data_IF_748728373743
#
_entry.id   IF_748728373743
#
_cell.length_a   1.000
_cell.length_b   1.000
_cell.length_c   1.000
_cell.angle_alpha   90.00
_cell.angle_beta   90.00
_cell.angle_gamma   90.00
#
_symmetry.space_group_name_H-M   'P 1'
#
loop_
_entity.id
_entity.type
_entity.pdbx_description
1 polymer ?
#
# COMPACT_ATOMS: atom_id res chain seq x y z
N UNK A 1 -31.55 43.21 -26.84
CA UNK A 1 -30.31 43.59 -26.17
C UNK A 1 -29.91 43.15 -24.80
N UNK A 2 -29.19 42.19 -24.70
CA UNK A 2 -28.76 40.96 -23.93
C UNK A 2 -27.50 40.33 -23.80
N UNK A 3 -26.21 41.76 -24.32
CA UNK A 3 -24.71 40.94 -23.70
C UNK A 3 -24.22 41.55 -22.93
N UNK A 4 -24.30 41.98 -21.61
CA UNK A 4 -23.51 42.88 -20.89
C UNK A 4 -23.37 42.46 -19.65
N UNK A 5 -23.16 40.79 -19.88
CA UNK A 5 -23.39 40.21 -18.12
C UNK A 5 -22.74 38.97 -18.18
N UNK A 6 -21.72 38.93 -18.80
CA UNK A 6 -20.48 37.30 -19.14
C UNK A 6 -19.32 38.43 -18.96
N UNK A 7 -18.58 37.85 -17.38
CA UNK A 7 -17.27 38.29 -17.92
C UNK A 7 -16.22 38.54 -18.68
N UNK A 8 -15.69 39.44 -18.93
CA UNK A 8 -14.70 39.65 -20.37
C UNK A 8 -13.58 38.19 -20.44
N UNK A 9 -13.94 37.40 -21.72
CA UNK A 9 -12.79 36.49 -22.16
C UNK A 9 -11.39 36.69 -21.60
N UNK A 10 -10.47 35.47 -20.72
CA UNK A 10 -9.61 35.38 -20.19
C UNK A 10 -8.32 36.15 -20.86
N UNK A 11 -8.61 36.61 -22.02
CA UNK A 11 -7.17 37.45 -22.86
C UNK A 11 -7.83 38.30 -23.96
N UNK A 12 -8.77 38.93 -23.37
CA UNK A 12 -9.20 40.19 -23.34
C UNK A 12 -8.49 41.23 -22.77
N UNK A 13 -7.58 41.85 -24.30
CA UNK A 13 -6.98 43.38 -23.55
C UNK A 13 -7.79 44.01 -22.92
N UNK A 14 -8.29 43.86 -21.52
CA UNK A 14 -9.28 44.80 -20.85
C UNK A 14 -8.34 45.97 -20.20
N UNK A 15 -8.66 47.27 -20.79
CA UNK A 15 -8.19 48.34 -21.03
C UNK A 15 -7.04 48.98 -21.04
N UNK A 16 -6.23 48.43 -21.58
CA UNK A 16 -4.87 48.60 -22.14
C UNK A 16 -4.75 50.26 -22.45
N UNK A 17 -5.97 51.06 -22.75
CA UNK A 17 -5.87 52.48 -22.77
C UNK A 17 -4.37 52.99 -22.38
N UNK A 18 -4.47 52.88 -20.88
CA UNK A 18 -3.09 53.45 -20.72
C UNK A 18 -2.16 52.65 -20.60
N UNK A 19 -2.10 51.70 -20.81
CA UNK A 19 -0.59 50.74 -21.65
C UNK A 19 -0.23 51.24 -22.81
N UNK A 20 -1.04 51.11 -23.67
CA UNK A 20 -1.19 51.51 -25.04
C UNK A 20 -0.69 53.07 -25.23
N UNK A 21 -1.35 54.36 -24.86
CA UNK A 21 -0.95 55.37 -24.48
C UNK A 21 0.55 55.92 -23.99
N UNK A 22 0.68 54.63 -22.85
CA UNK A 22 2.34 54.49 -22.60
C UNK A 22 3.10 54.49 -23.78
N UNK A 23 2.37 53.41 -24.38
CA UNK A 23 3.52 52.58 -25.61
C UNK A 23 3.70 53.56 -26.79
N UNK A 24 2.26 53.91 -27.12
CA UNK A 24 2.14 55.58 -27.83
C UNK A 24 2.74 56.25 -27.25
N UNK A 25 3.19 56.89 -26.06
CA UNK A 25 4.04 58.33 -26.09
C UNK A 25 5.48 57.67 -26.11
N UNK A 26 5.82 56.45 -25.73
CA UNK A 26 7.07 56.06 -25.49
C UNK A 26 7.34 56.05 -27.07
N UNK A 27 6.80 55.81 -28.16
CA UNK A 27 7.06 55.39 -29.69
C UNK A 27 7.29 56.72 -30.06
N UNK A 28 6.52 58.00 -29.70
CA UNK A 28 6.16 59.10 -29.88
C UNK A 28 7.51 59.99 -29.49
N UNK A 29 8.28 59.38 -28.86
CA UNK A 29 9.59 59.69 -28.24
C UNK A 29 10.57 59.25 -28.48
N UNK A 30 10.73 58.16 -29.42
CA UNK A 30 11.89 57.62 -29.95
C UNK A 30 11.62 58.22 -31.25
N UNK A 31 10.43 58.62 -32.03
CA UNK A 31 10.52 58.96 -33.20
C UNK A 31 10.66 60.60 -32.85
N UNK A 32 10.46 61.40 -32.05
CA UNK A 32 10.79 62.90 -32.15
C UNK A 32 12.58 63.16 -31.63
N UNK A 33 13.15 61.68 -30.90
CA UNK A 33 14.43 61.65 -30.48
C UNK A 33 15.17 61.49 -31.90
N UNK A 34 14.52 61.18 -32.47
CA UNK A 34 15.39 60.53 -33.77
C UNK A 34 15.31 61.84 -34.95
N UNK A 35 14.79 62.69 -34.61
CA UNK A 35 14.54 63.68 -35.73
C UNK A 35 15.02 65.28 -34.85
N UNK A 36 15.53 65.47 -33.54
CA UNK A 36 17.13 65.97 -33.36
C UNK A 36 16.06 67.79 -33.08
N UNK A 37 14.68 67.75 -32.73
CA UNK A 37 13.74 68.72 -31.64
C UNK A 37 14.20 68.60 -30.45
N UNK A 38 15.67 69.43 -29.70
CA UNK A 38 15.67 69.19 -28.33
C UNK A 38 14.58 70.23 -27.74
N UNK A 39 13.41 70.95 -28.30
CA UNK A 39 13.32 72.01 -27.39
C UNK A 39 11.71 71.68 -27.20
N UNK A 40 11.28 70.38 -27.50
CA UNK A 40 10.26 69.36 -26.99
C UNK A 40 10.83 68.39 -25.66
N UNK A 41 11.88 68.38 -24.97
CA UNK A 41 12.11 67.46 -23.94
C UNK A 41 11.51 67.91 -22.80
N UNK A 42 11.79 69.23 -21.98
CA UNK A 42 10.88 69.84 -21.17
C UNK A 42 9.45 69.92 -21.03
N UNK A 43 8.78 69.53 -21.90
CA UNK A 43 7.18 69.86 -21.91
C UNK A 43 6.69 68.46 -21.72
N UNK A 44 7.57 67.46 -21.76
CA UNK A 44 7.46 66.00 -22.25
C UNK A 44 7.14 65.75 -20.21
N UNK A 45 8.69 66.12 -20.08
CA UNK A 45 9.09 65.96 -18.56
C UNK A 45 8.00 66.47 -17.21
N UNK A 46 7.58 67.52 -18.05
CA UNK A 46 6.51 68.47 -17.30
C UNK A 46 5.10 67.52 -16.92
N UNK A 47 4.80 67.28 -18.31
CA UNK A 47 3.22 66.59 -18.49
C UNK A 47 3.47 64.81 -17.43
N UNK A 48 5.13 64.41 -17.65
CA UNK A 48 5.21 63.18 -17.17
C UNK A 48 5.13 63.11 -15.27
N UNK A 49 5.88 64.45 -15.41
CA UNK A 49 5.43 64.87 -13.70
C UNK A 49 4.32 64.98 -13.45
N UNK A 50 3.92 65.87 -13.74
CA UNK A 50 1.70 66.11 -14.26
C UNK A 50 1.46 65.05 -13.23
N UNK A 51 1.59 63.86 -14.23
CA UNK A 51 0.40 62.72 -13.95
C UNK A 51 1.25 61.85 -12.62
N UNK A 52 2.62 62.06 -12.21
CA UNK A 52 3.21 61.17 -11.25
C UNK A 52 2.78 62.75 -9.63
N UNK A 53 2.71 63.62 -10.21
CA UNK A 53 1.69 64.54 -9.20
C UNK A 53 0.31 64.13 -8.54
N UNK A 54 -0.44 63.93 -9.96
CA UNK A 54 -1.98 63.22 -9.74
C UNK A 54 -1.77 62.20 -8.76
N UNK A 55 -0.91 61.12 -9.35
CA UNK A 55 -0.68 59.60 -8.25
C UNK A 55 0.12 59.92 -7.30
N UNK A 56 0.64 61.04 -6.81
CA UNK A 56 1.24 60.95 -5.60
C UNK A 56 1.06 62.54 -4.93
N UNK A 57 0.14 62.60 -5.15
CA UNK A 57 -1.01 63.86 -4.47
C UNK A 57 -1.11 63.43 -2.59
N UNK A 58 -1.25 62.17 -2.11
CA UNK A 58 -2.03 61.79 -1.13
C UNK A 58 -0.63 61.60 -0.73
N UNK A 59 0.44 61.45 -0.91
CA UNK A 59 1.80 60.99 -0.25
C UNK A 59 2.88 61.44 -0.40
N UNK A 60 3.81 62.05 0.54
CA UNK A 60 5.32 63.89 0.72
C UNK A 60 5.90 62.52 1.23
N UNK A 61 7.12 63.05 1.30
CA UNK A 61 8.57 62.57 1.71
C UNK A 61 8.53 62.30 3.10
N UNK A 62 7.84 63.55 3.36
CA UNK A 62 7.85 64.35 4.82
C UNK A 62 7.05 63.00 5.89
N UNK A 63 5.86 62.42 5.58
CA UNK A 63 5.53 61.74 6.05
C UNK A 63 6.00 59.96 6.25
N UNK A 64 7.34 59.91 5.79
CA UNK A 64 8.53 59.26 6.36
C UNK A 64 9.00 59.44 7.16
N UNK A 65 9.49 60.68 7.43
CA UNK A 65 10.70 61.15 8.39
C UNK A 65 10.24 61.21 9.66
N UNK A 66 10.34 60.52 10.87
CA UNK A 66 9.75 60.48 12.44
C UNK A 66 10.70 62.31 12.94
N UNK A 67 9.30 62.60 13.14
CA UNK A 67 9.47 64.40 13.69
C UNK A 67 10.73 64.14 14.71
N UNK A 68 10.19 63.19 15.72
CA UNK A 68 10.90 63.23 17.35
C UNK A 68 12.59 62.96 16.98
N UNK A 69 13.11 62.21 15.69
CA UNK A 69 14.55 62.02 15.92
C UNK A 69 15.50 63.31 14.95
N UNK A 70 14.60 63.98 14.24
CA UNK A 70 14.87 65.54 14.49
C UNK A 70 15.02 66.79 15.86
N UNK A 71 13.84 66.73 16.23
CA UNK A 71 13.50 67.52 17.39
C UNK A 71 13.35 66.93 18.64
N UNK A 72 14.51 66.27 19.75
CA UNK A 72 14.01 65.36 20.59
C UNK A 72 13.21 66.32 21.91
N UNK A 73 12.98 67.46 22.22
CA UNK A 73 12.70 68.53 22.55
C UNK A 73 11.30 69.10 22.07
N UNK A 74 10.60 68.29 20.87
CA UNK A 74 9.50 69.03 20.29
C UNK A 74 8.38 68.35 21.58
N UNK A 75 7.63 69.43 21.60
CA UNK A 75 5.98 68.95 22.74
C UNK A 75 5.19 69.10 21.84
N UNK A 76 4.57 68.11 22.51
CA UNK A 76 3.32 67.41 21.99
C UNK A 76 2.23 67.71 23.23
N UNK A 77 1.96 68.70 22.92
CA UNK A 77 0.97 69.31 23.86
C UNK A 77 -0.35 68.39 24.33
N UNK A 78 -0.83 68.60 25.57
CA UNK A 78 -1.73 67.48 25.75
C UNK A 78 -2.81 68.87 24.99
N UNK A 79 -4.73 68.16 24.84
CA UNK A 79 -5.54 69.27 24.22
C UNK A 79 -5.80 70.40 25.48
N UNK A 80 -5.97 71.28 25.45
CA UNK A 80 -6.41 72.18 26.36
C UNK A 80 -7.54 71.34 27.26
N UNK A 81 -8.08 72.10 28.30
CA UNK A 81 -9.35 72.15 28.75
C UNK A 81 -10.41 72.29 28.22
N UNK A 82 -10.14 73.47 27.80
CA UNK A 82 -11.51 74.05 26.97
C UNK A 82 -11.76 73.52 25.49
N UNK A 83 -11.07 73.23 24.65
CA UNK A 83 -11.42 72.19 23.95
C UNK A 83 -11.49 70.92 24.21
N UNK A 84 -10.98 70.63 24.93
CA UNK A 84 -11.78 68.95 25.92
C UNK A 84 -13.22 69.46 25.94
N UNK A 85 -13.99 69.99 26.96
CA UNK A 85 -15.48 70.16 27.23
C UNK A 85 -16.08 70.71 25.90
N UNK A 86 -15.56 71.75 24.95
CA UNK A 86 -16.33 71.88 23.58
C UNK A 86 -16.31 70.54 22.49
N UNK A 87 -15.46 69.68 22.55
CA UNK A 87 -15.42 68.70 21.88
C UNK A 87 -16.58 67.54 22.60
N UNK A 88 -16.61 67.08 24.00
CA UNK A 88 -17.23 66.81 24.99
C UNK A 88 -18.49 66.98 24.70
N UNK A 89 -18.47 68.26 24.57
CA UNK A 89 -20.21 68.64 24.34
C UNK A 89 -21.04 68.69 23.27
N UNK A 90 -19.84 68.32 22.25
CA UNK A 90 -20.44 68.03 20.85
C UNK A 90 -20.91 67.03 20.62
N UNK A 91 -19.98 66.24 20.89
CA UNK A 91 -20.24 64.17 20.49
C UNK A 91 -21.03 64.39 21.84
N UNK A 92 -21.49 64.33 23.32
CA UNK A 92 -22.47 64.11 24.22
C UNK A 92 -23.46 64.44 23.27
N UNK A 93 -24.04 65.83 22.80
CA UNK A 93 -24.68 66.49 22.28
C UNK A 93 -25.03 65.30 20.99
N UNK A 94 -24.57 64.87 19.80
CA UNK A 94 -24.70 64.28 18.91
C UNK A 94 -25.36 62.82 19.67
N UNK A 95 -24.42 61.77 20.46
CA UNK A 95 -24.65 60.95 20.91
C UNK A 95 -25.86 60.76 21.59
N UNK A 96 -26.31 61.72 22.63
CA UNK A 96 -27.86 62.26 23.11
C UNK A 96 -28.69 62.06 21.80
N UNK A 97 -28.91 62.88 20.97
CA UNK A 97 -29.62 62.98 19.80
C UNK A 97 -29.83 61.31 19.14
N UNK A 98 -28.69 60.48 19.05
CA UNK A 98 -28.71 58.79 18.55
C UNK A 98 -29.09 58.22 19.93
N UNK A 99 -28.78 58.61 21.34
CA UNK A 99 -29.88 57.75 21.80
C UNK A 99 -31.13 58.18 22.11
N UNK A 100 -31.60 59.61 22.12
CA UNK A 100 -33.28 59.68 22.15
C UNK A 100 -33.49 59.49 20.56
N UNK A 101 -33.23 59.19 19.39
CA UNK A 101 -33.88 58.96 18.26
C UNK A 101 -35.44 57.87 18.78
N UNK A 102 -36.41 58.89 19.57
CA UNK A 102 -37.59 58.18 19.54
C UNK A 102 -37.90 59.75 19.14
N UNK A 103 -38.39 59.22 18.05
CA UNK A 103 -39.29 60.29 17.12
C UNK A 103 -40.15 61.12 17.93
N UNK A 104 -40.06 62.66 18.31
CA UNK A 104 -40.59 63.31 19.00
C UNK A 104 -40.92 64.44 17.75
N UNK A 105 -42.57 64.23 17.39
CA UNK A 105 -43.31 65.12 16.59
C UNK A 105 -42.69 66.55 16.68
N UNK A 106 -41.49 66.93 15.81
CA UNK A 106 -41.62 68.42 15.51
C UNK A 106 -41.87 68.58 14.29
N UNK A 107 -43.10 69.98 14.36
CA UNK A 107 -43.40 70.82 13.47
C UNK A 107 -42.24 71.58 12.62
N UNK A 108 -41.81 70.73 11.77
CA UNK A 108 -40.97 72.10 10.77
C UNK A 108 -41.69 72.87 9.77
N UNK A 109 -41.03 74.72 10.14
CA UNK A 109 -41.39 75.15 8.94
C UNK A 109 -40.17 75.38 8.16
N UNK A 110 -40.43 75.22 6.59
CA UNK A 110 -38.79 75.40 6.28
C UNK A 110 -39.56 76.26 4.92
N UNK A 111 -38.65 77.67 4.66
CA UNK A 111 -39.23 78.06 3.71
C UNK A 111 -38.07 78.00 2.08
N UNK A 112 -39.21 77.42 1.08
CA UNK A 112 -38.23 77.61 0.14
C UNK A 112 -39.21 78.01 -1.71
N UNK A 113 -38.20 79.23 -1.96
CA UNK A 113 -38.86 79.94 -2.77
C UNK A 113 -39.66 80.79 -1.92
N UNK A 114 -40.70 80.83 -2.84
CA UNK A 114 -41.84 81.71 -2.30
C UNK A 114 -43.20 80.96 -1.57
N UNK A 115 -42.78 79.77 -1.08
CA UNK A 115 -43.80 78.74 -0.24
C UNK A 115 -42.91 78.23 0.91
N UNK A 116 -44.17 78.17 2.18
CA UNK A 116 -43.70 78.15 3.33
C UNK A 116 -44.23 77.17 3.65
N UNK A 117 -43.93 75.59 3.72
CA UNK A 117 -44.12 74.49 3.81
C UNK A 117 -43.92 73.68 5.69
N UNK A 118 -44.89 73.55 5.76
CA UNK A 118 -45.06 73.07 6.62
C UNK A 118 -45.07 71.57 7.47
N UNK A 119 -43.97 70.55 7.75
CA UNK A 119 -44.14 69.81 7.78
C UNK A 119 -44.57 68.72 9.33
N UNK A 120 -45.43 68.50 9.46
CA UNK A 120 -46.14 68.01 10.40
C UNK A 120 -45.94 66.38 10.52
N UNK A 121 -45.32 65.59 11.55
CA UNK A 121 -45.75 64.13 11.62
C UNK A 121 -47.37 63.61 11.79
N UNK A 122 -47.68 62.92 11.15
CA UNK A 122 -49.17 62.48 11.33
C UNK A 122 -49.52 61.47 12.87
N UNK A 123 -50.20 61.67 13.68
CA UNK A 123 -51.09 60.84 14.68
C UNK A 123 -50.66 59.53 14.77
N UNK A 124 -49.82 58.34 14.97
CA UNK A 124 -49.95 56.63 14.43
C UNK A 124 -50.93 56.03 15.58
N UNK A 125 -51.53 55.09 15.23
CA UNK A 125 -52.96 54.38 16.04
C UNK A 125 -51.89 53.39 17.08
N UNK A 126 -52.22 53.49 18.30
CA UNK A 126 -51.40 52.66 19.17
C UNK A 126 -51.42 50.96 19.05
N UNK A 127 -53.10 50.72 18.68
CA UNK A 127 -53.38 49.16 18.16
C UNK A 127 -52.49 48.64 17.12
N UNK A 128 -51.97 49.44 16.38
CA UNK A 128 -51.53 49.25 14.75
C UNK A 128 -50.51 48.84 14.96
N UNK A 129 -50.12 47.24 14.54
CA UNK A 129 -49.32 46.43 13.87
C UNK A 129 -48.34 46.88 13.26
N UNK A 130 -46.85 46.44 13.30
CA UNK A 130 -45.89 47.19 12.50
C UNK A 130 -45.88 47.08 10.77
N UNK A 131 -46.30 48.13 10.21
CA UNK A 131 -46.02 47.82 8.79
C UNK A 131 -44.88 47.28 8.22
N UNK A 132 -43.41 47.48 8.81
CA UNK A 132 -42.33 47.56 8.14
C UNK A 132 -42.01 45.88 8.83
N UNK A 133 -42.55 45.18 7.99
CA UNK A 133 -41.72 43.62 7.36
C UNK A 133 -39.83 43.90 7.93
N UNK A 134 -39.30 43.18 8.80
CA UNK A 134 -37.79 43.27 8.66
C UNK A 134 -37.33 42.36 8.02
N UNK A 135 -37.96 41.59 7.03
CA UNK A 135 -37.58 40.78 6.41
C UNK A 135 -36.44 41.17 5.49
N UNK A 136 -35.08 40.42 5.81
CA UNK A 136 -34.01 40.12 4.26
C UNK A 136 -32.90 40.23 5.51
N UNK A 137 -32.07 39.82 5.57
CA UNK A 137 -30.49 40.21 5.86
C UNK A 137 -30.13 40.18 4.65
N UNK A 138 -30.29 42.08 4.66
CA UNK A 138 -29.68 42.92 2.80
C UNK A 138 -27.87 42.45 2.49
N UNK A 139 -27.39 41.37 2.41
CA UNK A 139 -25.60 41.48 2.24
C UNK A 139 -25.87 42.58 1.90
N UNK A 140 -25.83 43.81 1.35
CA UNK A 140 -25.27 44.70 0.50
C UNK A 140 -23.66 44.66 0.87
N UNK A 141 -22.89 44.28 -0.05
CA UNK A 141 -21.42 44.75 0.59
C UNK A 141 -20.93 46.16 0.98
N UNK A 142 -20.77 46.25 1.50
CA UNK A 142 -20.04 47.37 2.35
C UNK A 142 -19.86 48.09 1.19
N UNK A 143 -19.52 49.21 0.54
CA UNK A 143 -19.02 50.00 -0.45
C UNK A 143 -19.04 51.33 0.00
N UNK A 144 -17.83 51.39 0.28
CA UNK A 144 -17.52 51.95 1.26
C UNK A 144 -16.59 53.32 -0.16
N UNK A 145 -17.76 53.25 -1.03
CA UNK A 145 -17.28 53.88 -2.29
C UNK A 145 -16.84 55.45 -2.35
N UNK A 146 -16.50 56.33 -1.36
CA UNK A 146 -16.14 57.45 -1.03
C UNK A 146 -14.68 57.70 -0.37
N UNK A 147 -14.20 56.08 0.08
CA UNK A 147 -12.70 56.37 0.22
C UNK A 147 -12.00 56.31 -0.58
N UNK A 148 -10.85 57.40 -0.78
CA UNK A 148 -9.83 57.63 -1.58
C UNK A 148 -9.10 56.29 -1.30
N UNK A 149 -8.28 55.37 -1.84
CA UNK A 149 -7.30 53.96 -1.49
C UNK A 149 -6.50 54.98 -0.37
N UNK A 150 -6.42 54.40 0.93
CA UNK A 150 -5.29 54.87 1.46
C UNK A 150 -3.83 54.21 0.61
N UNK A 151 -2.65 55.04 0.84
CA UNK A 151 -1.29 54.66 0.77
C UNK A 151 -0.70 53.85 1.61
N UNK A 152 -0.05 52.91 0.80
CA UNK A 152 0.91 51.99 1.97
C UNK A 152 2.09 52.77 2.21
N UNK A 153 2.81 52.78 3.26
CA UNK A 153 4.19 53.92 3.44
C UNK A 153 5.14 52.61 4.04
N UNK A 154 5.74 52.10 3.16
CA UNK A 154 6.94 51.08 3.07
C UNK A 154 8.47 51.63 3.90
N UNK A 155 9.12 51.50 4.53
CA UNK A 155 10.63 51.25 4.86
C UNK A 155 11.23 50.89 3.73
N UNK A 156 11.69 51.55 2.80
CA UNK A 156 12.61 51.30 1.94
C UNK A 156 14.41 50.83 2.69
N UNK A 157 14.51 51.20 3.71
CA UNK A 157 15.59 51.36 4.41
C UNK A 157 16.32 50.45 5.00
N UNK A 158 15.23 49.70 5.91
CA UNK A 158 14.90 48.53 6.47
C UNK A 158 14.87 47.56 5.56
N UNK A 159 16.21 46.88 5.46
CA UNK A 159 16.21 45.89 4.35
C UNK A 159 14.96 44.81 4.05
N UNK A 160 14.10 44.71 4.53
CA UNK A 160 12.83 44.20 3.60
C UNK A 160 12.55 44.94 2.59
N UNK A 161 12.98 45.59 2.06
CA UNK A 161 12.35 46.14 0.47
C UNK A 161 13.71 45.76 -0.10
N UNK A 162 15.07 45.49 -0.01
CA UNK A 162 16.22 45.16 -0.71
C UNK A 162 15.81 43.70 -1.69
N UNK A 163 15.78 43.83 -2.81
CA UNK A 163 15.85 42.75 -3.95
C UNK A 163 16.19 41.09 -2.99
N UNK A 164 15.41 40.33 -2.55
CA UNK A 164 15.35 39.44 -2.74
C UNK A 164 17.06 38.78 -3.00
N UNK A 165 18.11 38.39 -2.44
CA UNK A 165 19.55 37.89 -2.94
C UNK A 165 18.40 36.18 -3.77
N UNK A 166 19.36 35.65 -4.58
CA UNK A 166 18.73 34.64 -5.41
C UNK A 166 19.30 33.02 -4.27
N UNK A 167 20.29 33.35 -3.44
CA UNK A 167 20.53 32.62 -2.52
C UNK A 167 19.83 32.44 -1.20
N UNK A 168 19.19 33.62 -0.52
CA UNK A 168 17.87 33.55 -0.09
C UNK A 168 16.83 33.16 -0.36
N UNK A 169 16.08 33.42 -1.94
CA UNK A 169 15.45 32.95 -2.05
C UNK A 169 15.39 31.31 -2.14
N UNK A 170 16.70 31.07 -2.70
CA UNK A 170 16.81 29.45 -2.81
C UNK A 170 16.45 28.84 -1.34
N UNK A 171 17.16 29.82 -0.60
CA UNK A 171 16.86 29.08 0.97
C UNK A 171 15.32 28.65 1.62
N UNK A 172 14.49 29.94 0.75
CA UNK A 172 13.19 29.84 1.09
C UNK A 172 12.49 29.28 0.33
N UNK A 173 13.10 28.64 -0.87
CA UNK A 173 12.27 27.79 -1.87
C UNK A 173 11.68 26.47 -1.22
N UNK A 174 10.48 26.92 -0.60
CA UNK A 174 9.62 25.41 -0.18
C UNK A 174 9.78 24.58 -1.03
N UNK A 175 10.01 23.35 -1.27
CA UNK A 175 10.30 22.23 -2.21
C UNK A 175 8.34 21.81 -2.50
N UNK A 176 8.02 21.11 -3.53
CA UNK A 176 6.60 20.74 -4.28
C UNK A 176 6.08 19.65 -3.06
N UNK A 177 5.23 19.54 -2.50
CA UNK A 177 4.93 18.41 -1.90
C UNK A 177 4.43 17.31 -2.80
N UNK A 178 4.66 16.28 -3.14
CA UNK A 178 4.34 15.12 -3.68
C UNK A 178 3.85 14.19 -3.16
N UNK A 179 2.86 13.63 -2.70
CA UNK A 179 2.02 12.81 -2.12
C UNK A 179 1.79 11.49 -2.60
N UNK A 180 2.34 10.46 -1.54
CA UNK A 180 2.14 9.24 -1.89
C UNK A 180 0.72 8.68 -2.49
N UNK A 181 -0.07 9.16 -1.48
CA UNK A 181 -1.83 8.61 -1.38
C UNK A 181 -3.00 9.62 -2.35
N UNK A 182 -2.58 10.50 -2.53
CA UNK A 182 -3.81 11.68 -2.95
C UNK A 182 -2.79 12.51 -3.97
N UNK A 183 -3.73 12.72 -5.28
CA UNK A 183 -3.06 13.11 -6.11
C UNK A 183 -4.71 13.86 -7.06
N UNK A 184 -5.50 14.68 -6.26
CA UNK A 184 -6.59 15.50 -6.90
C UNK A 184 -6.82 15.84 -8.17
N UNK A 185 -5.94 16.69 -8.84
CA UNK A 185 -5.63 17.02 -10.31
C UNK A 185 -4.68 16.54 -11.09
N UNK A 186 -4.85 15.07 -11.00
CA UNK A 186 -3.93 13.81 -11.82
C UNK A 186 -2.54 14.37 -12.46
N UNK A 187 -1.49 14.99 -11.45
CA UNK A 187 -0.58 15.71 -12.44
C UNK A 187 0.24 14.34 -12.74
N UNK A 188 1.16 13.74 -13.72
CA UNK A 188 2.10 13.01 -13.75
C UNK A 188 3.37 13.06 -13.39
N UNK A 189 3.51 12.57 -11.97
CA UNK A 189 4.76 12.96 -11.27
C UNK A 189 5.17 11.35 -11.23
N UNK A 190 6.57 11.78 -11.06
CA UNK A 190 7.50 10.46 -10.64
C UNK A 190 7.97 10.19 -9.32
N UNK A 191 7.10 9.19 -8.78
CA UNK A 191 6.53 9.16 -7.13
C UNK A 191 8.15 8.23 -7.06
N UNK A 192 8.97 8.47 -5.85
CA UNK A 192 10.11 7.75 -5.33
C UNK A 192 9.18 6.51 -4.85
N UNK A 193 9.23 5.22 -5.32
CA UNK A 193 9.13 3.90 -4.28
C UNK A 193 9.56 3.67 -3.74
N UNK A 194 10.76 4.34 -2.76
CA UNK A 194 11.11 4.17 -2.03
C UNK A 194 10.86 4.87 -0.80
N UNK A 195 10.24 4.80 0.45
CA UNK A 195 10.26 5.61 1.68
C UNK A 195 11.74 5.64 2.03
N UNK A 196 11.97 7.11 2.44
CA UNK A 196 12.82 7.73 2.97
C UNK A 196 13.77 6.67 3.85
N UNK A 197 12.70 5.33 4.41
CA UNK A 197 13.57 4.61 4.99
C UNK A 197 14.35 3.44 4.38
N UNK A 198 15.05 4.11 2.95
CA UNK A 198 16.18 3.49 2.21
C UNK A 198 17.48 4.04 2.71
N UNK A 199 17.95 5.34 3.98
CA UNK A 199 18.77 5.29 3.94
C UNK A 199 19.04 5.25 5.14
N UNK A 200 18.54 4.43 6.21
CA UNK A 200 19.53 3.62 7.65
C UNK A 200 19.90 2.17 7.21
N UNK A 201 20.91 2.18 7.21
CA UNK A 201 22.30 1.01 6.86
C UNK A 201 21.53 0.96 8.77
N UNK A 202 20.40 -0.14 8.58
CA UNK A 202 20.58 -0.90 9.88
C UNK A 202 21.55 -1.56 10.55
N UNK A 203 22.37 -1.13 11.23
CA UNK A 203 23.32 -2.03 11.89
C UNK A 203 22.96 -2.73 12.63
N UNK A 204 22.82 -4.07 13.02
CA UNK A 204 23.10 -5.41 14.04
C UNK A 204 23.50 -5.05 15.16
N UNK A 205 22.74 -4.92 16.38
CA UNK A 205 23.40 -5.01 17.77
C UNK A 205 24.33 -6.26 17.59
N UNK A 206 25.29 -6.17 18.46
CA UNK A 206 26.64 -6.95 18.64
C UNK A 206 25.92 -8.62 19.86
N UNK A 207 25.05 -8.32 20.42
CA UNK A 207 24.56 -8.84 21.54
C UNK A 207 23.29 -10.50 20.67
N UNK A 208 23.07 -9.86 19.19
CA UNK A 208 22.45 -10.93 18.71
C UNK A 208 23.83 -12.24 18.17
N UNK A 209 24.91 -11.59 17.98
CA UNK A 209 26.33 -12.34 17.98
C UNK A 209 26.34 -13.32 18.78
N UNK A 210 26.90 -12.68 20.65
CA UNK A 210 27.37 -13.19 21.66
C UNK A 210 25.64 -14.33 21.80
N UNK A 211 24.64 -13.83 21.68
CA UNK A 211 23.67 -15.13 21.92
C UNK A 211 23.58 -16.08 20.87
N UNK A 212 23.73 -16.05 19.79
CA UNK A 212 23.76 -16.98 19.11
C UNK A 212 25.33 -18.08 19.18
N UNK A 213 26.20 -17.21 19.40
CA UNK A 213 27.55 -18.14 20.03
C UNK A 213 26.92 -18.65 21.22
N UNK A 214 26.51 -17.96 22.52
CA UNK A 214 25.73 -19.24 23.58
C UNK A 214 24.63 -19.83 23.11
N UNK A 215 23.90 -19.65 22.28
CA UNK A 215 23.30 -20.98 21.85
C UNK A 215 23.67 -21.92 21.22
N UNK A 216 24.62 -22.02 20.43
CA UNK A 216 25.45 -22.85 19.84
C UNK A 216 26.67 -23.73 21.23
N UNK A 217 26.60 -23.01 21.59
CA UNK A 217 27.82 -23.59 22.73
C UNK A 217 26.74 -24.35 23.55
N UNK A 218 25.46 -23.91 24.11
CA UNK A 218 25.34 -24.81 24.75
C UNK A 218 24.48 -26.29 24.43
N UNK A 219 23.82 -26.07 22.56
CA UNK A 219 23.25 -27.07 22.17
C UNK A 219 24.39 -28.46 21.97
N UNK A 220 25.94 -27.79 21.43
CA UNK A 220 27.01 -28.60 21.62
C UNK A 220 27.54 -29.42 23.04
N UNK A 221 27.50 -28.63 23.87
CA UNK A 221 27.26 -29.02 25.66
C UNK A 221 26.17 -30.24 25.47
N UNK A 222 25.03 -30.09 25.10
CA UNK A 222 23.82 -30.88 25.15
C UNK A 222 23.91 -31.68 24.37
N UNK A 223 24.63 -31.88 23.24
CA UNK A 223 24.55 -33.13 22.27
C UNK A 223 26.03 -34.18 23.08
N UNK A 224 27.33 -33.53 23.64
CA UNK A 224 28.23 -33.97 24.17
C UNK A 224 27.65 -34.83 25.28
N UNK A 225 26.88 -34.10 26.35
CA UNK A 225 26.19 -34.87 27.73
C UNK A 225 25.32 -35.89 27.23
N UNK A 226 24.69 -35.97 26.02
CA UNK A 226 23.56 -36.90 26.29
C UNK A 226 24.41 -38.02 25.29
N UNK A 227 25.53 -37.71 24.60
CA UNK A 227 26.38 -39.18 23.76
C UNK A 227 27.14 -39.63 24.70
N UNK A 228 27.65 -39.08 26.00
CA UNK A 228 28.38 -39.82 27.46
C UNK A 228 27.20 -41.08 27.84
N UNK A 229 26.10 -39.99 28.22
CA UNK A 229 24.87 -40.86 28.84
C UNK A 229 24.43 -42.09 28.08
N UNK A 230 24.68 -42.00 26.61
CA UNK A 230 24.01 -42.89 25.88
C UNK A 230 25.10 -44.19 25.67
N UNK A 231 26.31 -43.71 25.80
CA UNK A 231 27.95 -44.82 25.96
C UNK A 231 27.95 -45.64 27.26
N UNK A 232 27.75 -44.49 28.62
CA UNK A 232 27.72 -45.00 29.76
C UNK A 232 26.13 -46.29 29.63
N UNK A 233 24.95 -45.68 29.28
CA UNK A 233 24.20 -46.85 29.34
C UNK A 233 24.41 -47.77 28.49
N UNK A 234 24.71 -47.68 27.67
CA UNK A 234 25.11 -48.73 26.86
C UNK A 234 26.04 -49.86 27.27
N UNK A 235 27.51 -49.29 28.13
CA UNK A 235 28.36 -50.46 28.91
C UNK A 235 27.61 -50.74 30.00
N UNK A 236 26.61 -50.01 30.69
CA UNK A 236 26.15 -51.07 31.80
C UNK A 236 24.92 -51.68 31.41
N UNK A 237 24.29 -51.80 30.15
CA UNK A 237 23.48 -52.63 29.46
C UNK A 237 24.78 -53.94 29.36
N UNK A 238 25.59 -54.00 28.44
CA UNK A 238 26.57 -54.94 28.40
C UNK A 238 26.73 -55.92 29.44
N UNK A 239 27.63 -54.41 30.44
CA UNK A 239 27.53 -55.48 31.82
C UNK A 239 26.50 -56.28 32.47
N UNK A 240 25.48 -55.69 32.42
CA UNK A 240 24.28 -56.56 32.64
C UNK A 240 23.77 -57.75 31.58
N UNK A 241 23.97 -57.72 30.55
CA UNK A 241 24.15 -59.06 30.05
C UNK A 241 24.90 -60.27 30.25
N UNK A 242 26.11 -59.53 30.28
CA UNK A 242 27.57 -60.66 30.34
C UNK A 242 26.65 -60.95 32.26
N UNK A 243 26.96 -60.68 33.05
CA UNK A 243 26.21 -60.94 34.09
C UNK A 243 25.02 -62.00 34.08
N UNK A 244 23.80 -61.75 33.40
CA UNK A 244 23.14 -62.67 32.58
C UNK A 244 24.06 -63.49 32.38
N UNK A 245 24.38 -63.75 31.25
CA UNK A 245 25.29 -64.89 30.53
C UNK A 245 25.88 -65.71 31.36
N UNK A 246 27.08 -65.18 31.83
CA UNK A 246 27.36 -65.77 32.93
C UNK A 246 26.42 -66.76 34.68
N UNK A 247 25.68 -65.55 34.77
CA UNK A 247 24.82 -66.22 35.60
C UNK A 247 23.73 -68.01 35.32
N UNK A 248 23.36 -67.45 33.47
CA UNK A 248 22.95 -68.81 32.92
C UNK A 248 23.42 -69.73 32.69
N UNK A 249 24.75 -69.84 32.29
CA UNK A 249 26.08 -70.70 32.36
C UNK A 249 26.58 -71.16 33.41
N UNK A 250 26.63 -70.64 34.50
CA UNK A 250 26.56 -71.59 35.78
C UNK A 250 25.17 -72.28 36.14
N UNK A 251 24.28 -71.74 35.64
CA UNK A 251 23.36 -72.41 36.09
C UNK A 251 22.55 -73.57 34.97
N UNK A 252 23.47 -73.60 33.63
CA UNK A 252 23.63 -74.88 33.13
C UNK A 252 24.66 -75.94 33.29
N UNK A 253 25.70 -75.14 33.90
CA UNK A 253 26.80 -76.26 34.33
C UNK A 253 26.30 -76.76 35.54
N UNK A 254 25.53 -76.29 36.59
CA UNK A 254 24.85 -76.86 37.47
C UNK A 254 24.23 -78.18 37.35
N UNK A 255 22.80 -77.37 36.45
CA UNK A 255 22.07 -78.97 35.91
C UNK A 255 23.05 -80.15 35.56
N UNK A 256 24.02 -79.70 34.35
CA UNK A 256 25.01 -80.70 33.94
C UNK A 256 25.54 -81.65 35.15
N UNK A 257 26.03 -81.16 36.03
CA UNK A 257 26.80 -81.97 37.03
C UNK A 257 25.92 -82.54 38.00
N UNK A 258 23.95 -82.02 38.07
CA UNK A 258 23.35 -82.91 38.51
C UNK A 258 22.89 -83.93 38.18
N UNK A 259 22.80 -83.62 36.65
CA UNK A 259 22.67 -84.83 35.47
C UNK A 259 23.72 -85.86 35.90
N UNK A 260 24.93 -85.51 36.07
CA UNK A 260 26.13 -86.30 36.00
C UNK A 260 26.47 -87.20 36.79
N UNK A 261 25.83 -86.31 38.59
CA UNK A 261 26.18 -86.80 39.66
C UNK A 261 24.76 -87.95 39.73
N UNK A 262 23.80 -87.53 39.12
CA UNK A 262 22.00 -88.63 39.23
C UNK A 262 22.43 -90.23 38.53
N UNK A 263 23.47 -89.97 37.58
CA UNK A 263 24.16 -91.69 37.28
C UNK A 263 22.94 -92.04 35.88
N UNK A 264 22.80 -92.03 34.73
CA UNK A 264 22.09 -92.96 33.74
C UNK A 264 21.12 -93.53 34.94
N UNK A 265 19.28 -93.07 34.00
CA UNK A 265 18.27 -93.89 34.32
C UNK A 265 17.35 -93.20 33.22
N UNK A 266 16.73 -93.71 32.55
CA UNK A 266 15.90 -93.39 31.68
C UNK A 266 15.55 -92.56 30.34
N UNK A 267 16.11 -92.98 29.51
CA UNK A 267 15.01 -92.89 28.00
C UNK A 267 13.67 -93.33 27.88
N UNK A 268 12.88 -91.74 27.60
CA UNK A 268 11.42 -92.23 26.93
C UNK A 268 11.53 -90.71 26.11
N UNK A 269 11.28 -90.84 25.03
CA UNK A 269 10.88 -89.91 23.70
C UNK A 269 8.75 -90.00 23.56
N UNK A 270 8.25 -89.49 23.90
CA UNK A 270 6.71 -88.88 24.32
C UNK A 270 6.65 -88.64 23.03
N UNK A 271 5.89 -89.57 22.49
CA UNK A 271 5.23 -89.79 21.30
C UNK A 271 4.18 -88.95 21.53
N UNK A 272 3.84 -88.18 20.01
CA UNK A 272 2.07 -87.60 19.88
C UNK A 272 2.29 -87.86 18.43
N UNK A 273 1.07 -88.12 17.81
CA UNK A 273 0.41 -88.81 16.56
C UNK A 273 0.40 -87.72 15.76
N UNK A 274 0.32 -88.15 14.19
CA UNK A 274 0.14 -87.77 13.20
C UNK A 274 -1.05 -88.29 12.68
N UNK A 275 -2.42 -87.53 12.09
CA UNK A 275 -3.25 -87.83 11.38
C UNK A 275 -3.08 -86.90 9.82
N UNK A 276 -3.05 -87.89 9.10
CA UNK A 276 -4.15 -88.32 8.31
C UNK A 276 -4.58 -86.72 7.38
N UNK A 277 -5.18 -86.83 5.87
CA UNK A 277 -5.07 -87.34 4.77
C UNK A 277 -4.93 -86.69 3.56
N UNK A 278 -4.29 -87.12 2.56
CA UNK A 278 -4.97 -87.32 1.19
C UNK A 278 -5.62 -86.27 0.19
N UNK A 279 -4.83 -85.15 -0.46
CA UNK A 279 -6.05 -85.59 -1.95
C UNK A 279 -6.69 -84.58 -2.26
N UNK A 280 -7.33 -83.78 -3.35
CA UNK A 280 -6.83 -84.33 -4.87
C UNK A 280 -6.97 -82.72 -5.80
N UNK A 281 -6.58 -82.56 -7.27
CA UNK A 281 -6.79 -82.58 -8.10
C UNK A 281 -6.95 -80.81 -8.21
N UNK A 282 -6.60 -80.14 -9.52
CA UNK A 282 -6.62 -79.91 -10.58
C UNK A 282 -7.90 -78.52 -10.48
N UNK A 283 -7.28 -77.24 -10.99
CA UNK A 283 -7.79 -76.63 -12.37
C UNK A 283 -7.11 -75.38 -12.17
N UNK A 284 -6.06 -74.64 -13.35
CA UNK A 284 -6.33 -73.89 -14.60
C UNK A 284 -7.19 -72.95 -13.64
N UNK A 285 -6.66 -71.19 -13.89
CA UNK A 285 -6.13 -70.43 -15.19
C UNK A 285 -5.64 -69.21 -14.59
N UNK A 286 -4.34 -68.70 -14.92
CA UNK A 286 -4.69 -67.55 -16.58
C UNK A 286 -4.80 -66.53 -15.64
N UNK A 287 -4.42 -65.32 -16.20
CA UNK A 287 -4.32 -64.13 -16.34
C UNK A 287 -3.48 -62.87 -15.06
N UNK A 288 -2.37 -62.65 -15.13
CA UNK A 288 -2.15 -61.17 -15.46
C UNK A 288 -0.95 -60.75 -15.43
N UNK A 289 -0.16 -60.90 -16.35
CA UNK A 289 1.29 -60.74 -17.12
C UNK A 289 2.00 -59.26 -16.67
N UNK A 290 1.42 -58.50 -16.04
CA UNK A 290 1.25 -56.78 -15.82
C UNK A 290 2.59 -56.51 -14.20
N UNK A 291 2.92 -57.63 -13.50
CA UNK A 291 2.95 -57.13 -12.04
C UNK A 291 3.89 -58.36 -11.44
N UNK A 292 4.89 -58.64 -12.76
CA UNK A 292 6.50 -59.35 -12.35
C UNK A 292 7.25 -58.18 -11.97
N UNK A 293 7.26 -57.41 -12.64
CA UNK A 293 8.59 -55.84 -11.88
C UNK A 293 8.36 -55.52 -10.58
N UNK A 294 7.14 -55.31 -10.10
CA UNK A 294 6.33 -54.81 -8.65
C UNK A 294 7.01 -56.25 -7.53
N UNK A 295 6.64 -57.23 -8.25
CA UNK A 295 6.69 -58.39 -7.24
C UNK A 295 8.31 -58.71 -7.09
N UNK A 296 8.77 -58.43 -8.35
CA UNK A 296 10.68 -58.76 -8.22
C UNK A 296 11.52 -57.63 -7.15
N UNK A 297 11.00 -56.42 -7.19
CA UNK A 297 10.88 -55.31 -6.82
C UNK A 297 10.69 -55.54 -4.66
N UNK A 298 10.03 -55.90 -4.96
CA UNK A 298 9.42 -56.32 -3.49
C UNK A 298 10.08 -57.15 -3.19
N UNK A 299 10.31 -58.27 -3.83
CA UNK A 299 11.09 -59.49 -3.35
C UNK A 299 12.72 -59.06 -2.71
N UNK A 300 13.19 -58.42 -3.63
CA UNK A 300 14.56 -57.52 -3.47
C UNK A 300 14.01 -56.20 -1.81
N UNK A 301 13.21 -55.90 -2.01
CA UNK A 301 13.40 -55.00 -0.72
C UNK A 301 13.14 -56.06 0.48
N UNK A 302 12.30 -57.22 0.89
CA UNK A 302 12.60 -57.72 1.98
C UNK A 302 13.79 -58.81 1.82
N UNK A 303 14.50 -58.70 1.00
CA UNK A 303 15.65 -59.76 0.82
C UNK A 303 16.68 -58.51 1.77
N UNK A 304 16.64 -57.44 1.42
CA UNK A 304 17.79 -56.08 2.11
C UNK A 304 17.17 -55.81 3.76
N UNK A 305 15.98 -56.10 4.23
CA UNK A 305 15.51 -56.08 5.31
C UNK A 305 15.76 -57.41 6.26
N UNK A 306 16.48 -58.81 5.53
CA UNK A 306 16.88 -59.30 6.17
C UNK A 306 15.25 -60.45 6.61
N UNK A 307 14.48 -60.25 5.78
CA UNK A 307 12.43 -60.82 5.89
C UNK A 307 12.66 -61.74 4.94
N UNK A 308 13.76 -63.01 4.67
CA UNK A 308 13.51 -64.20 3.43
C UNK A 308 12.83 -64.66 3.95
N UNK A 309 11.81 -65.17 3.77
CA UNK A 309 11.34 -66.55 4.59
C UNK A 309 11.35 -67.63 3.52
N UNK A 310 11.91 -67.56 2.28
CA UNK A 310 12.08 -68.06 1.36
C UNK A 310 12.72 -69.56 1.59
N UNK A 311 14.04 -70.17 2.42
CA UNK A 311 14.47 -70.90 2.62
C UNK A 311 13.00 -71.99 3.85
N UNK A 312 12.74 -70.44 4.77
CA UNK A 312 11.73 -71.04 5.70
C UNK A 312 10.62 -71.97 5.41
N UNK A 313 10.33 -71.27 4.45
CA UNK A 313 8.59 -71.63 3.42
C UNK A 313 9.04 -72.80 3.24
N UNK A 314 10.07 -73.09 2.17
CA UNK A 314 10.67 -74.26 1.34
C UNK A 314 10.88 -75.34 2.55
N UNK A 315 11.12 -75.24 3.62
CA UNK A 315 11.68 -76.33 5.01
C UNK A 315 10.18 -76.44 5.23
N UNK A 316 9.18 -76.02 5.17
CA UNK A 316 7.73 -76.19 5.91
C UNK A 316 7.87 -75.59 7.55
N UNK A 317 9.10 -74.75 8.13
CA UNK A 317 9.15 -74.54 9.41
C UNK A 317 8.77 -73.29 9.77
N UNK A 318 8.33 -72.37 8.88
CA UNK A 318 7.75 -71.25 8.72
C UNK A 318 6.27 -71.13 9.12
N UNK A 319 5.84 -70.91 10.46
CA UNK A 319 4.53 -70.67 10.85
C UNK A 319 3.78 -69.25 9.77
N UNK A 320 3.10 -69.53 8.88
CA UNK A 320 2.48 -68.49 7.94
C UNK A 320 1.57 -67.54 9.19
N UNK A 321 2.39 -66.25 8.56
CA UNK A 321 2.12 -64.80 8.83
C UNK A 321 0.84 -64.54 9.36
N UNK A 322 -0.11 -64.74 10.37
CA UNK A 322 -1.18 -64.62 11.16
C UNK A 322 -2.07 -63.55 10.62
N UNK A 323 -2.61 -63.41 9.52
CA UNK A 323 -3.08 -62.90 8.57
C UNK A 323 -4.40 -63.06 9.76
N UNK A 324 -5.29 -61.52 10.05
CA UNK A 324 -6.18 -61.19 10.64
C UNK A 324 -7.58 -61.86 10.03
N UNK A 325 -8.35 -62.57 10.72
CA UNK A 325 -9.33 -63.55 10.52
C UNK A 325 -10.40 -62.90 9.16
N UNK A 326 -10.26 -61.76 9.27
CA UNK A 326 -10.99 -61.07 8.06
C UNK A 326 -10.04 -60.00 7.39
N UNK A 327 -9.99 -60.40 6.07
CA UNK A 327 -9.47 -59.49 4.83
C UNK A 327 -10.23 -58.35 3.98
N UNK A 328 -10.39 -57.78 4.07
CA UNK A 328 -10.72 -56.51 3.80
C UNK A 328 -10.45 -56.05 2.30
N UNK A 329 -11.19 -55.61 1.40
CA UNK A 329 -10.47 -55.34 0.13
C UNK A 329 -9.79 -54.37 -0.01
N UNK A 330 -8.74 -53.85 -0.75
CA UNK A 330 -7.75 -52.96 -0.67
C UNK A 330 -8.19 -51.33 -1.05
N UNK A 331 -9.53 -51.16 -1.93
CA UNK A 331 -10.27 -50.22 -1.91
C UNK A 331 -11.16 -49.79 -0.94
N UNK A 332 -11.86 -50.61 0.22
CA UNK A 332 -11.80 -49.94 1.18
C UNK A 332 -10.75 -48.77 2.14
N UNK A 333 -9.65 -49.36 1.74
CA UNK A 333 -8.88 -48.53 2.87
C UNK A 333 -8.51 -47.66 1.36
N UNK A 334 -8.31 -47.75 0.49
CA UNK A 334 -7.76 -46.50 -0.28
C UNK A 334 -8.76 -45.19 -0.74
N UNK A 335 -9.92 -45.87 -0.75
CA UNK A 335 -11.23 -44.74 -0.54
C UNK A 335 -11.00 -43.44 0.93
N UNK A 336 -10.09 -43.77 1.60
CA UNK A 336 -10.18 -42.91 2.74
C UNK A 336 -11.49 -42.33 3.54
N UNK A 337 -11.85 -43.94 4.38
CA UNK A 337 -13.18 -43.66 4.95
C UNK A 337 -13.42 -42.83 6.22
N UNK A 338 -12.19 -41.67 6.16
CA UNK A 338 -12.21 -40.55 7.53
C UNK A 338 -12.29 -39.15 6.92
N UNK A 339 -11.63 -39.42 5.35
CA UNK A 339 -11.27 -38.04 4.67
C UNK A 339 -12.06 -36.72 5.18
N UNK A 340 -13.72 -36.92 4.96
CA UNK A 340 -14.70 -36.03 5.21
C UNK A 340 -14.71 -35.96 6.98
N UNK A 341 -13.93 -36.55 7.88
CA UNK A 341 -13.61 -35.98 9.30
C UNK A 341 -12.83 -34.93 9.73
N UNK A 342 -12.11 -34.45 8.51
CA UNK A 342 -10.94 -33.48 9.09
C UNK A 342 -12.12 -32.29 8.50
N UNK A 343 -12.96 -31.76 8.80
CA UNK A 343 -13.47 -30.70 7.78
C UNK A 343 -13.60 -29.46 9.03
N UNK A 344 -13.28 -28.41 8.22
CA UNK A 344 -13.60 -26.75 8.69
C UNK A 344 -14.95 -26.64 9.46
N UNK A 345 -14.91 -25.95 10.81
CA UNK A 345 -16.00 -26.02 11.40
C UNK A 345 -17.33 -25.32 10.62
N UNK A 346 -17.11 -24.72 9.82
CA UNK A 346 -18.10 -24.23 9.26
C UNK A 346 -18.66 -24.61 7.57
N UNK A 347 -17.85 -26.04 7.49
CA UNK A 347 -17.92 -26.54 5.97
C UNK A 347 -19.55 -27.62 5.88
N UNK A 348 -20.49 -27.15 5.52
CA UNK A 348 -21.54 -28.02 5.89
C UNK A 348 -22.20 -29.05 4.65
N UNK A 349 -20.86 -28.95 3.91
CA UNK A 349 -21.44 -30.03 2.71
C UNK A 349 -20.15 -30.59 2.59
N UNK A 350 -20.17 -31.83 1.92
CA UNK A 350 -18.56 -32.74 1.74
C UNK A 350 -18.41 -32.45 0.41
N UNK A 351 -18.97 -32.59 -0.49
CA UNK A 351 -18.58 -32.21 -1.68
C UNK A 351 -18.98 -30.95 -2.29
N UNK A 352 -18.39 -30.72 -3.67
CA UNK A 352 -18.44 -28.99 -4.03
C UNK A 352 -19.59 -29.03 -4.93
N UNK A 353 -20.40 -28.14 -5.29
CA UNK A 353 -22.04 -27.88 -5.86
C UNK A 353 -21.78 -28.12 -7.47
N UNK A 354 -20.31 -28.34 -7.65
CA UNK A 354 -19.89 -28.25 -9.41
C UNK A 354 -18.89 -28.99 -9.20
N UNK A 355 -18.63 -30.17 -9.95
CA UNK A 355 -18.08 -30.91 -10.38
C UNK A 355 -16.36 -30.42 -11.21
N UNK A 356 -16.95 -29.16 -11.77
CA UNK A 356 -15.68 -28.39 -12.49
C UNK A 356 -15.01 -27.49 -11.59
N UNK A 357 -15.15 -27.19 -10.20
CA UNK A 357 -14.53 -27.05 -9.43
C UNK A 357 -13.27 -27.66 -9.09
N UNK A 358 -13.44 -28.65 -9.13
CA UNK A 358 -12.83 -30.40 -8.53
C UNK A 358 -11.81 -30.52 -9.25
N UNK A 359 -12.41 -29.99 -10.61
CA UNK A 359 -11.42 -30.96 -12.12
C UNK A 359 -10.85 -29.80 -12.97
N UNK A 360 -10.86 -28.40 -12.32
CA UNK A 360 -10.46 -27.22 -13.06
C UNK A 360 -8.82 -26.83 -13.83
N UNK A 361 -8.28 -28.23 -13.31
CA UNK A 361 -6.66 -28.27 -13.25
C UNK A 361 -6.81 -29.71 -14.46
N UNK A 362 -8.03 -30.05 -15.16
CA UNK A 362 -7.91 -30.89 -15.75
C UNK A 362 -9.12 -31.02 -16.72
N UNK A 363 -9.92 -30.40 -16.98
CA UNK A 363 -11.46 -29.91 -17.93
C UNK A 363 -11.42 -30.63 -19.19
N UNK A 364 -10.25 -30.13 -20.01
CA UNK A 364 -9.60 -30.74 -21.03
C UNK A 364 -8.23 -30.82 -21.62
N UNK A 365 -7.32 -32.22 -21.20
CA UNK A 365 -5.92 -32.35 -21.13
C UNK A 365 -6.32 -33.51 -22.56
N UNK A 366 -5.49 -33.22 -24.04
CA UNK A 366 -5.02 -33.95 -24.66
C UNK A 366 -4.15 -34.37 -24.40
N UNK A 367 -3.96 -35.89 -24.53
CA UNK A 367 -3.27 -36.78 -24.45
C UNK A 367 -2.80 -37.38 -25.77
N UNK A 368 -1.87 -36.13 -26.19
CA UNK A 368 -1.32 -36.50 -27.81
C UNK A 368 -0.63 -37.76 -27.65
N UNK A 369 -0.16 -38.96 -26.51
CA UNK A 369 0.19 -40.23 -26.56
C UNK A 369 -1.17 -41.32 -27.22
N UNK A 370 -2.18 -41.26 -26.76
CA UNK A 370 -3.44 -42.01 -27.13
C UNK A 370 -3.77 -41.34 -28.50
N UNK A 371 -3.60 -40.13 -29.02
CA UNK A 371 -3.85 -39.81 -30.12
C UNK A 371 -2.92 -40.26 -30.90
N UNK A 372 -1.94 -39.82 -30.92
CA UNK A 372 -0.54 -40.59 -31.75
C UNK A 372 -1.03 -42.45 -32.08
N UNK A 373 -0.95 -43.11 -30.61
CA UNK A 373 -1.63 -44.68 -31.21
C UNK A 373 -2.73 -44.69 -31.82
N UNK A 374 -3.93 -44.24 -31.57
CA UNK A 374 -5.07 -44.05 -32.58
C UNK A 374 -5.06 -43.60 -33.91
N UNK A 375 -4.16 -42.47 -34.27
CA UNK A 375 -3.75 -42.09 -35.96
C UNK A 375 -3.16 -43.44 -36.49
N UNK A 376 -2.02 -44.28 -35.23
CA UNK A 376 -1.05 -45.10 -35.87
C UNK A 376 -2.04 -46.47 -36.32
N UNK A 377 -3.10 -46.76 -35.53
CA UNK A 377 -3.87 -47.72 -36.14
C UNK A 377 -5.15 -47.40 -36.99
N UNK A 378 -5.33 -46.56 -37.01
CA UNK A 378 -6.43 -46.09 -38.27
C UNK A 378 -5.48 -45.49 -39.61
N UNK A 379 -4.34 -45.35 -39.27
CA UNK A 379 -3.05 -45.12 -40.85
C UNK A 379 -3.04 -46.34 -41.04
N UNK A 380 -3.71 -47.61 -41.28
CA UNK A 380 -3.01 -49.01 -41.75
C UNK A 380 -2.14 -48.80 -42.73
N UNK A 381 -0.74 -49.04 -42.07
CA UNK A 381 0.34 -49.08 -43.68
C UNK A 381 0.87 -47.24 -44.06
N UNK A 382 1.65 -46.73 -43.64
CA UNK A 382 3.05 -46.24 -44.74
C UNK A 382 3.46 -45.46 -43.81
N UNK A 383 4.56 -45.51 -43.00
CA UNK A 383 5.50 -44.94 -43.23
C UNK A 383 6.61 -45.59 -41.91
N UNK A 384 7.83 -46.10 -42.07
CA UNK A 384 8.65 -46.40 -41.22
C UNK A 384 9.96 -45.87 -40.64
N UNK A 385 9.73 -44.50 -41.22
CA UNK A 385 11.00 -44.00 -40.94
C UNK A 385 10.32 -42.61 -40.01
N UNK A 386 9.30 -41.81 -39.70
CA UNK A 386 8.69 -41.31 -38.76
C UNK A 386 9.48 -41.63 -37.17
N UNK A 387 9.15 -43.03 -37.06
CA UNK A 387 10.13 -43.65 -35.77
C UNK A 387 10.91 -43.28 -34.73
N UNK A 388 11.76 -43.26 -35.88
CA UNK A 388 13.01 -42.70 -35.38
C UNK A 388 13.55 -41.46 -34.58
N UNK A 389 12.57 -40.38 -34.74
CA UNK A 389 12.66 -39.57 -33.95
C UNK A 389 12.16 -38.97 -32.69
N UNK A 390 11.40 -39.50 -32.18
CA UNK A 390 10.58 -40.34 -30.35
C UNK A 390 11.36 -40.01 -29.64
N UNK A 391 12.48 -40.35 -29.74
CA UNK A 391 13.37 -40.72 -28.90
C UNK A 391 14.16 -40.07 -27.77
N UNK A 392 14.18 -38.57 -28.64
CA UNK A 392 15.65 -37.49 -27.96
C UNK A 392 14.41 -35.82 -28.11
N UNK A 393 13.95 -35.69 -27.09
CA UNK A 393 13.21 -34.56 -26.29
C UNK A 393 11.94 -33.83 -26.00
N UNK A 394 12.09 -33.65 -24.70
CA UNK A 394 10.37 -32.89 -24.65
C UNK A 394 10.42 -31.68 -24.92
N UNK A 395 9.90 -31.63 -25.94
CA UNK A 395 9.51 -30.06 -26.86
C UNK A 395 8.95 -29.19 -26.06
N UNK A 396 9.02 -28.39 -25.27
CA UNK A 396 7.85 -27.52 -24.73
C UNK A 396 7.16 -26.79 -26.11
N UNK A 397 6.46 -27.21 -26.78
CA UNK A 397 5.66 -26.66 -27.70
C UNK A 397 4.87 -25.13 -26.48
N UNK A 398 4.70 -24.39 -26.47
CA UNK A 398 4.31 -23.04 -26.19
C UNK A 398 3.78 -22.44 -27.10
N UNK A 399 2.85 -21.62 -26.91
CA UNK A 399 2.11 -21.33 -28.28
C UNK A 399 2.72 -20.52 -29.00
N UNK A 400 1.89 -20.64 -29.88
CA UNK A 400 2.50 -20.42 -31.52
C UNK A 400 2.64 -18.63 -31.64
N UNK A 401 3.50 -17.83 -31.31
CA UNK A 401 3.47 -16.49 -32.08
C UNK A 401 3.92 -16.48 -33.38
N UNK A 402 3.28 -15.16 -34.01
CA UNK A 402 3.27 -15.07 -35.54
C UNK A 402 4.33 -14.09 -35.67
N UNK A 403 5.18 -13.99 -36.50
CA UNK A 403 6.28 -12.78 -37.09
C UNK A 403 5.90 -12.38 -38.01
N UNK A 404 5.92 -10.87 -38.00
CA UNK A 404 5.81 -9.80 -38.84
C UNK A 404 6.46 -9.82 -40.36
N UNK A 405 5.31 -9.53 -41.66
CA UNK A 405 6.14 -9.93 -42.91
C UNK A 405 7.31 -8.82 -42.74
N UNK A 406 8.61 -8.88 -43.94
CA UNK A 406 9.38 -8.01 -43.64
C UNK A 406 9.19 -7.51 -45.63
N UNK A 407 8.95 -6.16 -46.14
CA UNK A 407 8.67 -5.69 -47.49
C UNK A 407 10.36 -5.65 -47.78
N UNK A 408 10.40 -6.53 -49.06
CA UNK A 408 11.59 -5.99 -50.26
C UNK A 408 11.53 -4.59 -50.63
N UNK A 409 12.49 -3.76 -50.68
CA UNK A 409 12.63 -2.75 -51.59
C UNK A 409 13.58 -2.89 -52.66
N UNK A 410 13.46 -3.25 -53.76
CA UNK A 410 14.28 -3.33 -54.83
C UNK A 410 15.53 -2.02 -54.76
N UNK A 411 16.46 -2.51 -55.46
CA UNK A 411 17.48 -1.78 -55.62
C UNK A 411 18.16 -2.07 -57.22
N UNK A 412 17.69 -1.56 -58.72
CA UNK A 412 18.24 -1.36 -59.82
C UNK A 412 19.71 -2.06 -59.88
#
# INVERSE_FOLDING_TARGET
MFSSQLPPPKYSKGDDSLKNEKELIKAKILLQKKNGSDDNRETISDELDSIHRQIASNVKFEDFIPLRQRNFNIEIPLPSLESIQETQSRTLHFLSKLQNRTETPRDTVTKIGNREIRMSTPVQDPLQLSRFKRTGKIYTPNLDQNETPTTILHDSSSGKSSKISAEEREKWKIPTLVSQWKNPNGYTVARVIGNGEGSEIKEINSGFSDLSEALEKADHDAKIRLQEKHELKRLAYEREVEAKETKLKQLAENRRKRIEERGVSRKEPLRVEKAESKASTNTSTKGNSGNKILINKLRDIAKREGRDISEKVILGAAEATRTPAVNYDSRLYMKGAASSARRHEEQLYDNPLFVQQSIDSSIYRTDYNKLDDQIESENGSTDVMSKVRKETGTVNRGPIEFTKAVKKEDKD
#
